data_IF_101385585403
#
_entry.id   IF_101385585403
#
_cell.length_a   1.000
_cell.length_b   1.000
_cell.length_c   1.000
_cell.angle_alpha   90.00
_cell.angle_beta   90.00
_cell.angle_gamma   90.00
#
_symmetry.space_group_name_H-M   'P 1'
#
loop_
_entity.id
_entity.type
_entity.pdbx_description
1 polymer ?
#
# COMPACT_ATOMS: atom_id res chain seq x y z
N UNK A 1 53.28 15.08 -5.36
CA UNK A 1 52.68 13.67 -5.95
C UNK A 1 52.16 14.27 -7.43
N UNK A 2 53.12 13.85 -8.61
CA UNK A 2 52.60 13.90 -9.93
C UNK A 2 50.94 13.94 -10.27
N UNK A 3 51.09 15.01 -11.02
CA UNK A 3 49.56 14.75 -11.72
C UNK A 3 48.92 13.59 -11.54
N UNK A 4 49.70 12.85 -12.71
CA UNK A 4 49.55 11.39 -13.01
C UNK A 4 49.32 10.42 -11.49
N UNK A 5 49.61 10.67 -11.07
CA UNK A 5 49.36 9.67 -9.37
C UNK A 5 48.30 10.38 -8.86
N UNK A 6 47.76 11.68 -8.50
CA UNK A 6 46.95 11.99 -8.16
C UNK A 6 45.33 11.33 -9.24
N UNK A 7 45.32 11.84 -10.72
CA UNK A 7 44.55 11.02 -11.43
C UNK A 7 44.46 9.51 -11.16
N UNK A 8 45.24 8.85 -11.59
CA UNK A 8 45.22 7.16 -10.70
C UNK A 8 44.82 7.06 -9.35
N UNK A 9 44.88 7.45 -8.25
CA UNK A 9 44.15 7.62 -6.97
C UNK A 9 42.88 7.94 -6.93
N UNK A 10 42.24 8.62 -8.21
CA UNK A 10 40.86 9.71 -8.08
C UNK A 10 40.11 8.09 -9.18
N UNK A 11 40.84 7.41 -10.16
CA UNK A 11 40.10 6.69 -10.99
C UNK A 11 39.96 5.76 -10.26
N UNK A 12 40.72 4.72 -8.81
CA UNK A 12 40.91 4.01 -8.11
C UNK A 12 40.19 4.22 -7.01
N UNK A 13 39.39 5.60 -6.32
CA UNK A 13 38.72 5.76 -5.34
C UNK A 13 36.92 5.68 -5.85
N UNK A 14 36.95 6.29 -7.59
CA UNK A 14 36.04 6.04 -8.11
C UNK A 14 34.84 4.83 -8.42
N UNK A 15 36.23 3.63 -9.04
CA UNK A 15 35.91 2.50 -9.10
C UNK A 15 35.56 1.73 -7.72
N UNK A 16 35.96 1.76 -6.69
CA UNK A 16 35.73 1.63 -5.20
C UNK A 16 34.42 2.21 -4.87
N UNK A 17 33.98 3.27 -4.90
CA UNK A 17 32.28 4.03 -5.12
C UNK A 17 31.64 2.86 -5.96
N UNK A 18 31.83 2.83 -7.18
CA UNK A 18 30.76 1.84 -8.23
C UNK A 18 31.14 0.79 -7.66
N UNK A 19 31.98 0.07 -7.11
CA UNK A 19 31.78 -1.80 -6.44
C UNK A 19 30.87 -1.38 -5.05
N UNK A 20 31.62 -0.24 -4.61
CA UNK A 20 30.40 0.07 -3.10
C UNK A 20 28.98 -0.11 -3.39
N UNK A 21 28.68 0.52 -4.46
CA UNK A 21 26.98 0.63 -4.60
C UNK A 21 26.78 -0.46 -5.56
N UNK A 22 27.17 -1.06 -6.52
CA UNK A 22 26.84 -2.42 -7.11
C UNK A 22 26.70 -3.62 -5.85
N UNK A 23 27.56 -3.49 -4.69
CA UNK A 23 27.81 -4.30 -3.64
C UNK A 23 26.53 -3.98 -2.67
N UNK A 24 26.02 -2.73 -2.79
CA UNK A 24 24.87 -2.45 -1.84
C UNK A 24 23.51 -2.80 -2.50
N UNK A 25 23.67 -2.54 -3.84
CA UNK A 25 23.03 -2.76 -4.46
C UNK A 25 22.59 -4.62 -4.37
N UNK A 26 23.56 -5.59 -4.53
CA UNK A 26 23.05 -6.85 -4.48
C UNK A 26 22.96 -7.22 -3.17
N UNK A 27 23.65 -6.51 -1.51
CA UNK A 27 23.00 -6.88 -0.87
C UNK A 27 21.80 -6.93 -0.20
N UNK A 28 20.97 -5.40 -1.10
CA UNK A 28 19.81 -4.96 -0.66
C UNK A 28 18.99 -5.87 -1.50
N UNK A 29 19.17 -6.41 -2.71
CA UNK A 29 18.24 -7.32 -3.51
C UNK A 29 18.57 -9.03 -2.68
N UNK A 30 19.75 -9.25 -2.13
CA UNK A 30 19.87 -10.52 -1.42
C UNK A 30 19.26 -10.73 -0.27
N UNK A 31 19.09 -9.21 0.71
CA UNK A 31 18.16 -9.05 1.85
C UNK A 31 16.92 -9.23 1.76
N UNK A 32 16.35 -8.77 0.37
CA UNK A 32 14.91 -9.18 -0.66
C UNK A 32 14.53 -10.72 -0.25
N UNK A 33 15.90 -11.40 -0.43
CA UNK A 33 15.41 -12.61 -0.92
C UNK A 33 16.43 -13.81 -0.25
N UNK A 34 17.05 -13.30 1.61
CA UNK A 34 17.81 -14.05 2.38
C UNK A 34 16.71 -14.54 3.55
N UNK A 35 16.63 -15.80 3.55
CA UNK A 35 16.04 -16.71 4.35
C UNK A 35 14.74 -16.27 5.57
N UNK A 36 13.43 -16.66 4.67
CA UNK A 36 12.28 -16.88 5.54
C UNK A 36 12.83 -18.65 5.58
N UNK A 37 13.33 -18.63 6.87
CA UNK A 37 13.58 -20.27 7.52
C UNK A 37 12.01 -20.91 7.82
N UNK A 38 11.59 -21.95 6.16
CA UNK A 38 11.11 -23.03 6.34
C UNK A 38 9.24 -23.00 6.67
N UNK A 39 8.59 -21.75 6.61
CA UNK A 39 7.41 -21.98 6.51
C UNK A 39 7.12 -21.23 5.49
N UNK A 40 6.93 -20.75 4.26
CA UNK A 40 6.43 -20.13 3.17
C UNK A 40 4.95 -19.59 3.79
N UNK A 41 4.97 -18.56 4.83
CA UNK A 41 3.99 -18.46 5.46
C UNK A 41 2.70 -17.95 3.71
N UNK A 42 1.36 -17.71 4.15
CA UNK A 42 0.59 -16.87 2.41
C UNK A 42 0.64 -15.32 2.80
N UNK A 43 0.98 -14.82 2.31
CA UNK A 43 1.13 -13.14 2.26
C UNK A 43 -0.11 -12.24 1.41
N UNK A 44 -0.53 -11.67 2.29
CA UNK A 44 -2.12 -10.67 1.76
C UNK A 44 -1.68 -9.12 1.53
N UNK A 45 -2.91 -8.72 0.79
CA UNK A 45 -2.67 -7.34 0.40
C UNK A 45 -4.18 -6.74 1.08
N UNK A 46 -4.32 -5.84 1.72
CA UNK A 46 -4.88 -4.39 1.92
C UNK A 46 -5.42 -3.86 1.44
N UNK A 47 -5.72 -3.37 0.04
CA UNK A 47 -5.71 -2.06 -0.87
C UNK A 47 -7.03 -1.03 -0.72
N UNK A 48 -7.03 -0.14 0.21
CA UNK A 48 -7.70 1.08 0.30
C UNK A 48 -7.98 1.97 -0.32
N UNK A 49 -9.15 2.50 -1.03
CA UNK A 49 -9.15 3.97 -1.51
C UNK A 49 -10.51 4.71 -0.60
N UNK A 50 -10.05 5.51 0.21
CA UNK A 50 -10.84 6.23 1.10
C UNK A 50 -11.43 7.41 1.16
N UNK A 51 -11.59 7.62 -0.45
CA UNK A 51 -12.41 8.25 -1.17
C UNK A 51 -13.58 8.01 -2.11
N UNK A 52 -14.75 8.78 -2.99
CA UNK A 52 -15.47 8.54 -4.07
C UNK A 52 -15.86 10.08 -4.25
N UNK A 53 -16.07 10.02 -5.38
CA UNK A 53 -16.51 10.88 -6.54
C UNK A 53 -15.10 10.81 -7.69
N UNK A 54 -16.03 11.62 -8.66
CA UNK A 54 -14.99 11.45 -10.04
C UNK A 54 -13.80 12.09 -9.86
N UNK A 55 -14.01 13.30 -9.45
CA UNK A 55 -12.83 14.31 -8.86
C UNK A 55 -11.52 13.08 -8.22
N UNK A 56 -12.03 12.62 -7.56
CA UNK A 56 -10.96 11.35 -6.46
C UNK A 56 -10.81 10.33 -7.02
N UNK A 57 -10.54 10.42 -8.85
CA UNK A 57 -10.75 9.35 -9.39
C UNK A 57 -9.20 8.72 -9.37
N UNK A 58 -8.20 9.34 -8.74
CA UNK A 58 -6.47 9.08 -8.38
C UNK A 58 -6.49 8.10 -7.31
N UNK A 59 -7.26 7.93 -6.43
CA UNK A 59 -7.13 7.05 -5.43
C UNK A 59 -7.81 5.75 -5.52
N UNK A 60 -9.05 5.26 -6.34
CA UNK A 60 -8.86 4.59 -7.33
C UNK A 60 -8.61 3.75 -7.93
N UNK A 61 -7.86 4.56 -8.99
CA UNK A 61 -6.97 4.45 -9.88
C UNK A 61 -5.73 3.85 -9.14
N UNK A 62 -5.16 4.73 -8.33
CA UNK A 62 -3.74 3.92 -7.53
C UNK A 62 -4.13 2.77 -6.77
N UNK A 63 -5.27 2.09 -6.24
CA UNK A 63 -5.66 1.29 -5.57
C UNK A 63 -5.52 -0.24 -7.03
N UNK A 64 -6.68 -0.08 -8.23
CA UNK A 64 -6.73 -0.54 -9.22
C UNK A 64 -5.22 -0.64 -10.01
N UNK A 65 -4.48 0.24 -9.35
CA UNK A 65 -2.91 0.12 -9.88
C UNK A 65 -1.91 -0.90 -9.98
N UNK A 66 -1.94 -1.23 -7.83
CA UNK A 66 -1.56 -1.99 -7.05
C UNK A 66 -1.99 -2.66 -7.11
N UNK A 67 -3.19 -3.36 -7.08
CA UNK A 67 -3.90 -4.78 -7.28
C UNK A 67 -2.94 -5.53 -8.80
N UNK A 68 -2.79 -4.88 -9.75
CA UNK A 68 -2.34 -5.70 -10.80
C UNK A 68 -0.80 -5.62 -11.02
N UNK A 69 -0.12 -4.94 -10.42
CA UNK A 69 1.50 -4.92 -9.59
C UNK A 69 1.63 -6.28 -8.94
N UNK A 70 0.98 -6.17 -7.50
CA UNK A 70 0.50 -7.67 -6.57
C UNK A 70 0.47 -8.83 -7.21
N UNK A 71 -0.71 -8.89 -8.15
CA UNK A 71 -1.26 -10.04 -9.47
C UNK A 71 0.37 -10.61 -10.26
N UNK A 72 0.75 -9.25 -10.99
CA UNK A 72 2.01 -9.51 -11.77
C UNK A 72 3.00 -10.15 -10.84
N UNK A 73 2.82 -9.84 -9.44
CA UNK A 73 4.15 -10.13 -8.73
C UNK A 73 3.81 -11.46 -8.02
N UNK A 74 2.55 -12.18 -8.30
CA UNK A 74 2.25 -13.62 -8.19
C UNK A 74 1.34 -13.90 -7.00
N UNK A 75 0.90 -12.63 -6.42
CA UNK A 75 -0.41 -12.64 -5.26
C UNK A 75 -1.53 -13.04 -5.78
N UNK A 76 -1.98 -14.10 -4.93
CA UNK A 76 -2.90 -14.92 -5.39
C UNK A 76 -4.61 -13.81 -4.97
N UNK A 77 -5.49 -13.70 -6.06
CA UNK A 77 -6.61 -12.66 -5.85
C UNK A 77 -7.41 -12.65 -4.50
N UNK A 78 -7.15 -14.52 -3.86
CA UNK A 78 -8.16 -14.67 -2.65
C UNK A 78 -7.57 -13.71 -1.55
N UNK A 79 -5.74 -13.56 -1.60
CA UNK A 79 -5.24 -13.18 -0.63
C UNK A 79 -5.34 -11.62 -0.64
N UNK A 80 -6.29 -10.73 -1.88
CA UNK A 80 -5.97 -9.54 -2.33
C UNK A 80 -7.02 -9.16 -1.62
N UNK A 81 -7.27 -8.00 -0.77
CA UNK A 81 -8.77 -7.28 -0.32
C UNK A 81 -8.96 -5.95 -0.77
N UNK A 82 -9.89 -5.89 -1.80
CA UNK A 82 -10.18 -4.26 -2.42
C UNK A 82 -11.43 -3.87 -1.41
N UNK A 83 -11.03 -2.45 -1.27
CA UNK A 83 -11.88 -1.44 -0.35
C UNK A 83 -11.94 -0.12 -1.58
N UNK A 84 -12.65 -0.43 -2.23
CA UNK A 84 -12.98 0.89 -3.48
C UNK A 84 -14.54 1.50 -3.17
N UNK A 85 -14.87 2.80 -3.42
CA UNK A 85 -16.23 3.01 -3.48
C UNK A 85 -16.94 2.86 -4.73
N UNK A 86 -16.24 2.06 -6.11
CA UNK A 86 -16.39 1.78 -7.22
C UNK A 86 -17.37 2.68 -8.16
N UNK A 87 -17.34 4.04 -8.04
CA UNK A 87 -18.04 4.92 -8.51
C UNK A 87 -17.80 5.58 -9.57
N UNK A 88 -16.31 5.26 -10.20
CA UNK A 88 -15.09 5.79 -11.06
C UNK A 88 -15.47 5.41 -12.60
N UNK A 89 -15.14 4.08 -12.90
CA UNK A 89 -15.36 3.36 -14.22
C UNK A 89 -16.50 3.34 -14.97
N UNK A 90 -17.78 3.87 -14.12
CA UNK A 90 -18.96 3.61 -15.24
C UNK A 90 -19.61 5.12 -14.49
N UNK A 91 -18.68 6.15 -14.26
CA UNK A 91 -19.18 7.44 -14.01
C UNK A 91 -20.02 7.89 -15.44
N UNK A 92 -20.49 9.09 -15.35
CA UNK A 92 -20.71 9.94 -16.40
C UNK A 92 -19.91 10.90 -16.91
N UNK A 93 -18.85 10.72 -15.74
CA UNK A 93 -18.12 12.03 -16.23
C UNK A 93 -16.54 11.10 -16.90
N UNK A 94 -16.64 9.78 -17.23
CA UNK A 94 -15.66 9.10 -17.54
C UNK A 94 -15.61 8.96 -18.90
N UNK A 95 -14.78 9.21 -19.85
CA UNK A 95 -14.57 9.43 -21.10
C UNK A 95 -14.80 8.15 -21.77
N UNK A 96 -14.24 7.43 -21.08
CA UNK A 96 -13.99 5.75 -21.64
C UNK A 96 -14.02 5.11 -20.37
N UNK A 97 -15.85 4.47 -20.42
CA UNK A 97 -16.48 3.95 -19.59
C UNK A 97 -15.82 2.08 -19.72
N UNK A 98 -16.16 2.02 -18.67
CA UNK A 98 -15.16 0.40 -17.73
C UNK A 98 -13.72 0.67 -17.92
N UNK A 99 -13.43 1.60 -17.98
CA UNK A 99 -11.80 1.78 -18.08
C UNK A 99 -11.67 3.01 -16.64
N UNK A 100 -10.10 2.58 -16.17
CA UNK A 100 -9.43 3.43 -15.03
C UNK A 100 -8.05 2.94 -15.22
N UNK A 101 -7.31 4.09 -15.96
CA UNK A 101 -5.89 4.58 -15.70
C UNK A 101 -5.38 5.46 -14.60
N UNK A 102 -4.29 4.81 -14.50
CA UNK A 102 -3.55 5.50 -13.41
C UNK A 102 -2.19 6.18 -14.33
N UNK A 103 -1.98 6.37 -15.36
CA UNK A 103 -1.08 7.10 -16.16
C UNK A 103 -1.58 7.71 -17.06
N UNK A 104 -1.32 9.29 -17.63
CA UNK A 104 -1.83 9.33 -19.21
C UNK A 104 -1.26 7.91 -20.44
N UNK A 105 -1.46 8.12 -21.24
CA UNK A 105 -1.86 6.92 -21.99
C UNK A 105 -1.53 5.17 -21.66
N UNK A 106 -1.93 5.25 -20.27
CA UNK A 106 -1.45 3.68 -19.74
C UNK A 106 -2.55 2.79 -20.32
N UNK A 107 -2.50 1.79 -19.66
CA UNK A 107 -3.51 0.51 -19.69
C UNK A 107 -4.55 0.56 -18.68
N UNK A 108 -5.83 -0.14 -18.94
CA UNK A 108 -6.74 -0.44 -18.28
C UNK A 108 -6.24 -1.20 -17.08
N UNK A 109 -6.35 -0.03 -15.50
CA UNK A 109 -6.50 -1.11 -14.10
C UNK A 109 -6.99 -1.59 -13.55
N UNK A 110 -8.17 -0.84 -13.88
CA UNK A 110 -9.43 -1.64 -13.37
C UNK A 110 -10.01 -2.68 -13.95
N UNK A 111 -9.71 -3.80 -15.04
CA UNK A 111 -10.02 -4.97 -15.30
C UNK A 111 -9.71 -6.08 -14.24
N UNK A 112 -10.47 -7.10 -13.72
CA UNK A 112 -10.45 -7.85 -13.19
C UNK A 112 -10.21 -7.64 -11.52
N UNK A 113 -10.07 -6.12 -11.31
CA UNK A 113 -9.84 -6.13 -9.41
C UNK A 113 -10.94 -6.69 -9.21
N UNK A 114 -10.79 -7.25 -7.92
CA UNK A 114 -11.92 -7.87 -7.02
C UNK A 114 -12.82 -6.34 -6.47
N UNK A 115 -13.98 -6.61 -6.19
CA UNK A 115 -14.70 -6.07 -5.76
C UNK A 115 -14.99 -6.43 -4.26
N UNK A 116 -14.19 -6.23 -3.42
CA UNK A 116 -14.79 -7.13 -1.94
C UNK A 116 -15.07 -6.28 -1.07
N UNK A 117 -15.28 -5.17 -1.53
CA UNK A 117 -15.80 -4.03 -0.61
C UNK A 117 -16.11 -2.53 -1.19
N UNK A 118 -17.34 -2.62 -1.88
CA UNK A 118 -17.46 -1.06 -2.83
C UNK A 118 -18.60 -0.15 -1.78
N UNK A 119 -19.21 0.67 -2.33
CA UNK A 119 -20.04 1.94 -2.01
C UNK A 119 -20.07 2.41 -0.50
N UNK A 120 -21.49 1.62 0.53
CA UNK A 120 -21.55 1.48 1.61
C UNK A 120 -20.71 0.82 2.50
N UNK A 121 -20.19 -0.26 2.12
CA UNK A 121 -19.14 -1.10 2.85
C UNK A 121 -17.78 -0.64 2.97
N UNK A 122 -17.38 0.44 2.13
CA UNK A 122 -15.81 1.02 2.32
C UNK A 122 -16.61 1.98 3.71
N UNK A 123 -16.19 1.36 4.66
CA UNK A 123 -16.15 1.80 5.93
C UNK A 123 -15.30 1.66 7.30
N UNK A 124 -15.03 2.11 8.16
CA UNK A 124 -14.05 1.88 8.84
C UNK A 124 -14.12 0.60 9.94
N UNK A 125 -15.54 0.45 10.01
CA UNK A 125 -16.20 -0.86 10.94
C UNK A 125 -15.25 -2.31 9.90
N UNK A 126 -15.96 -2.12 8.56
CA UNK A 126 -15.37 -3.61 7.99
C UNK A 126 -14.12 -3.66 7.62
N UNK A 127 -12.97 -2.10 7.35
CA UNK A 127 -11.75 -2.21 7.59
C UNK A 127 -11.24 -2.40 8.93
N UNK A 128 -11.74 -2.54 10.05
CA UNK A 128 -11.10 -3.18 11.26
C UNK A 128 -11.69 -4.59 11.35
N UNK A 129 -12.60 -4.87 10.85
CA UNK A 129 -12.88 -6.14 10.91
C UNK A 129 -12.16 -7.11 10.58
N UNK A 130 -11.85 -6.88 8.70
CA UNK A 130 -10.89 -7.51 8.05
C UNK A 130 -9.62 -7.32 8.38
N UNK A 131 -8.90 -6.52 9.41
CA UNK A 131 -7.55 -6.60 9.68
C UNK A 131 -7.63 -7.61 10.91
N UNK A 132 -8.81 -7.30 11.62
CA UNK A 132 -8.60 -8.12 12.77
C UNK A 132 -9.36 -9.89 12.61
N UNK A 133 -9.24 -10.39 11.03
CA UNK A 133 -10.02 -11.38 10.20
C UNK A 133 -11.01 -11.92 10.57
N UNK A 134 -12.36 -10.99 11.62
CA UNK A 134 -13.49 -10.94 11.89
C UNK A 134 -14.28 -11.09 10.84
N UNK A 135 -14.70 -12.51 10.11
CA UNK A 135 -15.39 -12.35 9.50
C UNK A 135 -17.26 -12.03 9.83
N UNK A 136 -17.43 -12.05 11.13
CA UNK A 136 -19.15 -11.78 11.58
C UNK A 136 -19.03 -10.29 12.18
N UNK A 137 -18.17 -9.73 12.24
CA UNK A 137 -18.19 -8.17 12.40
C UNK A 137 -18.27 -7.66 10.61
N UNK A 138 -17.96 -8.20 9.77
CA UNK A 138 -18.08 -7.40 8.19
C UNK A 138 -19.79 -7.50 8.29
N UNK A 139 -20.11 -6.23 7.83
CA UNK A 139 -21.26 -5.39 7.65
C UNK A 139 -21.49 -5.39 5.86
N UNK A 140 -21.65 -6.08 5.02
CA UNK A 140 -22.16 -6.16 3.06
C UNK A 140 -21.02 -6.23 3.16
N UNK A 141 -20.43 -6.33 1.41
CA UNK A 141 -19.13 -6.46 1.27
C UNK A 141 -19.01 -8.08 0.37
N UNK A 142 -18.02 -8.51 -0.04
CA UNK A 142 -17.51 -10.08 0.25
C UNK A 142 -17.28 -10.85 1.69
N UNK A 143 -17.33 -10.32 2.78
CA UNK A 143 -16.92 -11.13 3.43
C UNK A 143 -15.74 -11.38 3.83
N UNK A 144 -14.74 -11.69 3.07
CA UNK A 144 -13.09 -11.65 2.94
C UNK A 144 -12.54 -11.01 3.92
N UNK A 145 -11.65 -11.25 4.88
CA UNK A 145 -10.83 -10.43 5.77
C UNK A 145 -9.64 -11.34 5.66
N UNK A 146 -8.56 -10.35 6.29
CA UNK A 146 -7.30 -11.00 6.04
C UNK A 146 -7.27 -12.09 7.30
N UNK A 147 -6.06 -13.37 7.00
CA UNK A 147 -5.84 -14.51 7.30
C UNK A 147 -4.53 -14.32 8.04
N UNK A 148 -3.28 -13.45 7.69
CA UNK A 148 -2.40 -12.82 8.48
C UNK A 148 -2.19 -11.82 8.04
N UNK A 149 -0.53 -11.04 8.63
CA UNK A 149 -0.08 -9.90 8.26
C UNK A 149 -0.46 -9.21 6.75
N UNK A 150 -0.80 -8.62 6.70
CA UNK A 150 -1.08 -7.93 4.89
C UNK A 150 -0.23 -7.04 4.68
N UNK A 151 0.06 -6.30 3.79
CA UNK A 151 0.33 -5.46 3.13
C UNK A 151 -0.81 -4.53 3.12
N UNK A 152 -0.13 -3.19 3.37
CA UNK A 152 -1.58 -2.26 3.72
C UNK A 152 -1.40 -1.15 2.91
N UNK A 153 -2.20 -0.83 1.45
CA UNK A 153 -1.83 0.41 0.63
C UNK A 153 -2.98 1.44 0.70
N UNK A 154 -2.85 2.33 1.55
CA UNK A 154 -3.96 3.11 1.57
C UNK A 154 -3.81 4.43 0.81
N UNK A 155 -4.81 4.94 0.12
CA UNK A 155 -5.08 6.13 -1.14
C UNK A 155 -5.76 7.04 -0.48
N UNK A 156 -6.06 7.91 -0.31
CA UNK A 156 -6.49 9.25 -0.20
C UNK A 156 -6.27 10.36 0.67
N UNK A 157 -7.57 11.78 1.00
CA UNK A 157 -7.17 12.61 1.53
C UNK A 157 -6.99 12.50 2.91
N UNK A 158 -6.43 13.44 3.34
CA UNK A 158 -6.29 13.30 4.96
C UNK A 158 -7.27 15.20 5.09
N UNK A 159 -7.51 15.07 6.57
CA UNK A 159 -8.13 16.20 6.43
C UNK A 159 -7.79 16.72 8.25
N UNK A 160 -7.29 17.73 8.12
CA UNK A 160 -6.35 18.42 8.99
C UNK A 160 -7.33 17.38 10.92
N UNK A 161 -5.97 16.80 11.55
CA UNK A 161 -5.92 16.68 12.63
C UNK A 161 -6.33 15.01 12.40
N UNK A 162 -5.52 14.03 13.09
CA UNK A 162 -5.07 12.46 13.27
C UNK A 162 -5.89 11.57 12.58
N UNK A 163 -6.53 11.67 11.47
CA UNK A 163 -7.41 10.73 10.77
C UNK A 163 -7.29 10.73 9.12
N UNK A 164 -7.59 9.73 8.67
CA UNK A 164 -7.42 9.52 6.98
C UNK A 164 -9.36 9.12 7.00
N UNK A 165 -9.56 9.75 5.52
CA UNK A 165 -10.99 9.98 5.58
C UNK A 165 -11.32 8.89 4.53
N UNK A 166 -12.48 8.22 5.04
CA UNK A 166 -13.51 7.10 4.64
C UNK A 166 -14.44 7.73 3.77
N UNK A 167 -14.94 6.69 2.85
CA UNK A 167 -15.94 7.28 2.09
C UNK A 167 -17.69 7.31 2.62
N UNK A 168 -17.91 6.60 2.89
CA UNK A 168 -18.92 6.32 4.20
C UNK A 168 -18.20 5.92 5.64
N UNK A 169 -19.73 7.08 6.48
CA UNK A 169 -19.73 7.22 8.18
C UNK A 169 -18.58 7.79 8.32
N UNK A 170 -17.72 7.82 9.69
CA UNK A 170 -16.56 8.27 9.93
C UNK A 170 -15.15 7.90 9.70
N UNK A 171 -14.55 8.53 9.97
CA UNK A 171 -12.63 8.53 9.06
C UNK A 171 -12.12 7.93 10.22
N UNK A 172 -10.88 6.92 9.24
CA UNK A 172 -9.84 6.23 10.62
C UNK A 172 -9.36 7.32 11.24
N UNK A 173 -9.78 7.40 12.94
CA UNK A 173 -8.72 7.47 13.61
C UNK A 173 -7.43 7.34 13.73
N UNK A 174 -6.47 7.57 13.68
CA UNK A 174 -4.76 7.28 14.27
C UNK A 174 -5.47 6.22 15.48
N UNK A 175 -5.25 7.00 16.67
CA UNK A 175 -5.32 6.24 17.90
C UNK A 175 -6.29 4.62 17.81
N UNK A 176 -7.39 5.08 16.92
CA UNK A 176 -8.06 3.78 16.81
C UNK A 176 -7.49 2.55 15.36
N UNK A 177 -7.18 3.27 14.67
CA UNK A 177 -6.06 2.11 14.10
C UNK A 177 -4.78 1.54 14.82
N UNK A 178 -4.15 2.39 15.47
CA UNK A 178 -3.36 2.04 16.82
C UNK A 178 -3.78 0.92 17.57
N UNK A 179 -4.54 1.05 18.34
CA UNK A 179 -5.24 0.08 19.41
C UNK A 179 -5.86 -1.65 18.41
N UNK A 180 -6.10 -1.01 17.11
CA UNK A 180 -6.75 -2.58 16.46
C UNK A 180 -4.87 -3.18 15.74
N UNK A 181 -3.77 -2.18 15.50
CA UNK A 181 -2.65 -3.18 15.06
C UNK A 181 -2.13 -3.15 16.26
N UNK A 182 -1.94 -3.06 17.36
CA UNK A 182 -1.62 -3.67 19.17
C UNK A 182 -2.66 -4.58 19.23
N UNK A 183 -3.92 -4.73 19.21
CA UNK A 183 -4.66 -5.77 19.02
C UNK A 183 -4.05 -7.21 17.98
N UNK A 184 -3.80 -6.80 16.82
CA UNK A 184 -2.98 -7.61 16.13
C UNK A 184 -1.54 -8.42 16.73
N UNK A 185 -1.37 -7.29 16.99
CA UNK A 185 0.45 -7.70 17.33
C UNK A 185 -0.19 -9.09 19.12
N UNK A 186 -0.51 -8.24 19.99
CA UNK A 186 -1.13 -9.57 20.95
C UNK A 186 -1.77 -10.75 20.46
N UNK A 187 -2.51 -10.68 19.06
CA UNK A 187 -2.80 -12.12 18.89
C UNK A 187 -1.79 -12.32 17.58
N UNK A 188 -0.54 -12.23 17.56
CA UNK A 188 0.60 -12.77 17.23
C UNK A 188 -0.04 -12.78 15.53
N UNK A 189 -1.05 -12.04 14.84
CA UNK A 189 -1.50 -12.56 13.70
C UNK A 189 -0.88 -11.85 12.32
N UNK A 190 0.56 -11.71 12.38
CA UNK A 190 1.37 -11.34 11.76
C UNK A 190 2.96 -11.39 11.82
N UNK A 191 3.90 -12.47 11.20
CA UNK A 191 5.38 -12.04 11.50
C UNK A 191 6.56 -10.89 10.94
N UNK A 192 5.64 -9.67 10.34
CA UNK A 192 5.99 -8.75 9.67
C UNK A 192 4.63 -8.24 8.99
N UNK A 193 4.79 -6.77 8.93
CA UNK A 193 3.39 -6.36 8.50
C UNK A 193 3.80 -4.70 7.73
N UNK A 194 3.51 -4.41 6.41
CA UNK A 194 4.26 -3.35 5.82
C UNK A 194 2.84 -2.07 5.65
N UNK A 195 3.04 -1.04 5.61
CA UNK A 195 1.97 -0.07 5.81
C UNK A 195 2.15 1.11 4.72
N UNK A 196 1.94 1.36 3.47
CA UNK A 196 1.97 2.10 2.95
C UNK A 196 0.27 3.39 3.04
N UNK A 197 0.51 4.44 2.96
CA UNK A 197 -0.28 5.36 2.90
C UNK A 197 -0.07 6.39 2.21
N UNK A 198 -0.74 7.43 1.23
CA UNK A 198 -0.92 8.11 0.28
C UNK A 198 -1.83 9.11 0.84
N UNK A 199 -1.58 9.90 1.58
CA UNK A 199 -2.56 11.18 2.25
C UNK A 199 -1.43 12.49 2.36
N UNK A 200 -2.03 13.40 2.29
CA UNK A 200 -1.38 14.82 3.06
C UNK A 200 -1.31 14.79 4.71
N UNK A 201 -0.11 15.32 5.08
CA UNK A 201 0.63 14.85 6.41
C UNK A 201 0.17 14.04 7.28
N UNK A 202 0.33 12.46 6.43
CA UNK A 202 0.58 11.25 6.99
C UNK A 202 1.16 10.97 8.21
N UNK A 203 2.14 11.63 8.67
CA UNK A 203 2.90 11.22 9.48
C UNK A 203 2.41 11.78 11.41
N UNK A 204 1.06 12.52 10.87
CA UNK A 204 0.30 12.84 12.04
C UNK A 204 -0.25 11.56 12.67
N UNK A 205 -0.64 10.49 11.53
CA UNK A 205 -1.12 9.27 12.30
C UNK A 205 -0.48 8.05 13.08
N UNK A 206 1.08 8.04 13.24
CA UNK A 206 2.46 7.72 13.82
C UNK A 206 3.01 8.85 14.95
N UNK A 207 3.12 10.10 15.05
CA UNK A 207 3.89 11.08 15.35
C UNK A 207 4.12 10.58 16.96
N UNK A 208 2.99 9.98 17.56
CA UNK A 208 3.01 9.59 18.78
C UNK A 208 2.87 8.03 19.44
N UNK A 209 3.44 7.37 17.99
CA UNK A 209 2.98 5.76 17.77
C UNK A 209 3.84 5.06 17.33
N UNK A 210 5.23 5.00 17.64
CA UNK A 210 6.34 4.53 16.91
C UNK A 210 6.94 3.18 18.13
N UNK A 211 5.62 2.46 17.55
CA UNK A 211 6.08 0.96 17.48
C UNK A 211 5.73 0.35 16.57
N UNK A 212 5.97 0.63 15.06
CA UNK A 212 5.60 -0.12 13.87
C UNK A 212 6.74 0.06 13.17
N UNK A 213 7.19 -1.43 12.73
CA UNK A 213 8.69 -1.30 12.31
C UNK A 213 8.95 -1.51 10.84
N UNK A 214 8.06 -0.77 10.21
CA UNK A 214 8.59 -0.30 8.66
C UNK A 214 7.13 0.66 8.42
N UNK A 215 7.31 1.76 8.27
CA UNK A 215 6.77 2.75 6.97
C UNK A 215 7.50 3.48 6.03
N UNK A 216 7.70 2.80 5.12
CA UNK A 216 8.35 3.94 4.28
C UNK A 216 7.53 5.12 3.37
N UNK A 217 7.98 6.03 3.82
CA UNK A 217 7.20 7.33 3.12
C UNK A 217 7.73 7.57 1.31
N UNK A 218 7.41 6.81 0.44
CA UNK A 218 7.36 7.32 -0.75
C UNK A 218 6.21 8.27 -1.14
N UNK A 219 6.36 9.80 -0.80
CA UNK A 219 5.91 10.89 -1.61
C UNK A 219 5.99 10.17 -2.95
N UNK A 220 4.58 10.06 -3.13
CA UNK A 220 4.29 9.67 -5.10
C UNK A 220 5.33 9.53 -5.95
N UNK A 221 5.60 8.43 -6.30
CA UNK A 221 5.98 8.51 -7.79
C UNK A 221 5.85 9.06 -8.58
N UNK A 222 6.00 10.35 -8.85
CA UNK A 222 5.81 11.62 -10.11
C UNK A 222 7.47 11.79 -10.53
N UNK A 223 7.47 10.53 -11.67
CA UNK A 223 8.32 10.92 -12.60
C UNK A 223 9.58 9.94 -12.51
N UNK A 224 9.64 8.43 -12.83
CA UNK A 224 10.61 8.03 -13.57
C UNK A 224 10.99 8.63 -15.27
N UNK A 225 11.22 8.90 -15.77
CA UNK A 225 11.38 9.54 -16.53
C UNK A 225 10.35 10.44 -17.66
#
# INVERSE_FOLDING_TARGET
>A
MSFLGHFQLLVFLYALLLLSAESRKTQVFHDTESNDDGEAGTRWALLVAGSKGYENNRHQADICHAYQLLRKGGLQDENIIVFMYDDIAFNPKNPRSGVIINRPGGENVYHGVHKDYTGGAVNVDNFFSVLLGNESGVTGGSGKVVKSGPLIYYADHELTGSYVSMPTGDGLYAEDFIKVLEKMNILKRYKKMMIYIEACEFGSMFDHFLHVYSVENLSALKGVN
#
